data_IF_390049878401
#
_entry.id   IF_390049878401
#
_cell.length_a   1.000
_cell.length_b   1.000
_cell.length_c   1.000
_cell.angle_alpha   90.00
_cell.angle_beta   90.00
_cell.angle_gamma   90.00
#
_symmetry.space_group_name_H-M   'P 1'
#
loop_
_entity.id
_entity.type
_entity.pdbx_description
1 polymer ?
#
# COMPACT_ATOMS: atom_id res chain seq x y z
N UNK A 1 4.36 13.06 -31.14
CA UNK A 1 5.09 12.01 -30.21
C UNK A 1 4.31 11.31 -28.31
N UNK A 2 3.63 12.13 -28.18
CA UNK A 2 3.36 12.50 -27.08
C UNK A 2 1.73 11.51 -26.21
N UNK A 3 1.30 11.22 -27.41
CA UNK A 3 -0.19 10.51 -27.23
C UNK A 3 -0.22 9.07 -26.89
N UNK A 4 1.19 8.59 -27.26
CA UNK A 4 0.95 7.02 -26.93
C UNK A 4 1.37 6.44 -25.67
N UNK A 5 2.21 7.13 -24.76
CA UNK A 5 2.76 7.06 -23.03
C UNK A 5 0.87 6.70 -22.35
N UNK A 6 0.24 7.76 -22.18
CA UNK A 6 -0.82 7.81 -21.47
C UNK A 6 -1.78 6.42 -21.66
N UNK A 7 -1.60 5.64 -23.06
CA UNK A 7 -2.42 4.62 -23.18
C UNK A 7 -1.92 3.40 -22.50
N UNK A 8 -0.66 3.21 -22.40
CA UNK A 8 0.00 2.31 -21.98
C UNK A 8 -0.16 2.14 -20.34
N UNK A 9 0.13 3.61 -19.23
CA UNK A 9 -0.42 3.30 -17.91
C UNK A 9 -1.95 3.00 -18.08
N UNK A 10 -2.76 3.45 -18.36
CA UNK A 10 -3.86 3.12 -18.37
C UNK A 10 -4.44 1.64 -19.01
N UNK A 11 -3.46 1.10 -19.70
CA UNK A 11 -3.93 -0.36 -19.80
C UNK A 11 -3.51 -1.20 -18.92
N UNK A 12 -2.66 -0.76 -17.81
CA UNK A 12 -2.05 -1.40 -16.77
C UNK A 12 -2.95 -1.75 -16.02
N UNK A 13 -3.44 -0.61 -15.45
CA UNK A 13 -4.26 -0.59 -14.55
C UNK A 13 -5.66 -1.16 -14.62
N UNK A 14 -6.11 -1.67 -16.02
CA UNK A 14 -7.35 -2.08 -16.40
C UNK A 14 -7.69 -3.55 -16.58
N UNK A 15 -6.57 -4.24 -16.52
CA UNK A 15 -6.13 -5.39 -17.08
C UNK A 15 -5.95 -6.45 -15.47
N UNK A 16 -6.14 -5.78 -14.65
CA UNK A 16 -5.43 -6.63 -12.99
C UNK A 16 -7.09 -6.85 -12.60
N UNK A 17 -8.52 -6.95 -13.42
CA UNK A 17 -9.66 -7.53 -12.67
C UNK A 17 -9.65 -9.35 -13.06
N UNK A 18 -8.46 -9.83 -13.38
CA UNK A 18 -8.78 -11.13 -13.49
C UNK A 18 -7.52 -11.73 -13.05
N UNK A 19 -7.99 -12.21 -11.46
CA UNK A 19 -6.70 -13.26 -10.86
C UNK A 19 -5.68 -14.30 -11.61
N UNK A 20 -4.54 -12.86 -11.67
CA UNK A 20 -3.53 -13.42 -11.74
C UNK A 20 -1.97 -12.68 -11.33
N UNK A 21 -1.16 -13.08 -9.90
CA UNK A 21 -0.43 -12.70 -9.42
C UNK A 21 0.79 -12.54 -10.24
N UNK A 22 0.75 -11.69 -11.43
CA UNK A 22 2.03 -10.51 -11.98
C UNK A 22 2.64 -9.79 -11.33
N UNK A 23 3.99 -9.55 -11.82
CA UNK A 23 4.77 -8.11 -10.93
C UNK A 23 3.70 -7.23 -11.40
N UNK A 24 3.85 -6.39 -10.00
CA UNK A 24 2.78 -4.99 -10.07
C UNK A 24 3.39 -3.94 -10.63
N UNK A 25 2.34 -2.89 -10.46
CA UNK A 25 2.83 -1.89 -11.52
C UNK A 25 4.57 -1.03 -10.96
N UNK A 26 4.51 -0.74 -9.71
CA UNK A 26 5.96 -0.15 -9.18
C UNK A 26 7.06 -0.71 -10.00
N UNK A 27 6.84 -2.06 -10.17
CA UNK A 27 8.26 -3.03 -10.31
C UNK A 27 8.37 -2.38 -12.39
N UNK A 28 7.19 -2.32 -12.72
CA UNK A 28 7.05 -2.17 -14.29
C UNK A 28 8.10 -0.94 -14.82
N UNK A 29 7.53 0.13 -14.10
CA UNK A 29 8.52 1.59 -13.87
C UNK A 29 9.80 1.39 -14.00
N UNK A 30 10.54 0.67 -13.36
CA UNK A 30 11.84 0.03 -13.82
C UNK A 30 12.19 0.04 -14.58
N UNK A 31 11.51 -0.55 -15.55
CA UNK A 31 12.34 -1.27 -16.90
C UNK A 31 12.05 -0.32 -17.90
N UNK A 32 11.21 0.72 -17.77
CA UNK A 32 10.74 1.34 -19.23
C UNK A 32 10.99 2.95 -19.58
N UNK A 33 11.00 3.13 -18.24
CA UNK A 33 11.18 5.17 -18.28
C UNK A 33 12.09 5.43 -17.31
N UNK A 34 12.62 6.52 -17.89
CA UNK A 34 13.62 7.39 -17.26
C UNK A 34 12.91 7.99 -15.85
N UNK A 35 13.25 7.52 -14.65
CA UNK A 35 12.27 7.77 -13.20
C UNK A 35 12.39 9.38 -13.37
N UNK A 36 12.99 10.07 -13.56
CA UNK A 36 13.42 11.69 -13.84
C UNK A 36 12.31 11.93 -14.60
N UNK A 37 11.73 11.85 -15.20
CA UNK A 37 10.81 12.15 -16.31
C UNK A 37 9.44 11.84 -15.99
N UNK A 38 9.71 10.64 -15.37
CA UNK A 38 8.13 10.38 -14.16
C UNK A 38 8.11 11.18 -13.20
N UNK A 39 8.84 11.69 -12.33
CA UNK A 39 8.96 12.59 -11.34
C UNK A 39 8.92 14.33 -11.75
N UNK A 40 9.11 14.63 -13.13
CA UNK A 40 9.13 16.23 -13.47
C UNK A 40 7.49 15.71 -13.93
N UNK A 41 6.76 14.58 -14.07
CA UNK A 41 5.31 15.12 -15.16
C UNK A 41 4.65 14.83 -13.79
N UNK A 42 4.81 14.08 -12.76
CA UNK A 42 4.36 14.28 -11.37
C UNK A 42 4.15 15.75 -10.29
N UNK A 43 5.55 16.26 -10.90
CA UNK A 43 5.82 17.81 -10.46
C UNK A 43 4.88 18.60 -11.14
N UNK A 44 4.87 18.76 -12.33
CA UNK A 44 3.82 19.53 -13.59
C UNK A 44 2.15 19.65 -13.48
N UNK A 45 2.41 18.20 -12.88
CA UNK A 45 0.48 17.78 -12.91
C UNK A 45 0.53 16.89 -11.99
N UNK A 46 1.09 17.33 -10.14
CA UNK A 46 0.55 16.59 -9.03
C UNK A 46 -1.07 15.99 -9.05
N UNK A 47 -0.94 14.24 -9.31
CA UNK A 47 -2.41 13.47 -8.99
C UNK A 47 -2.85 13.68 -7.62
N UNK A 48 -4.21 13.72 -7.14
CA UNK A 48 -4.38 13.23 -6.41
C UNK A 48 -4.44 14.25 -4.82
N UNK A 49 -4.25 15.30 -4.98
CA UNK A 49 -4.01 16.93 -4.41
C UNK A 49 -5.41 16.53 -3.52
N UNK A 50 -4.87 16.74 -2.13
CA UNK A 50 -6.59 17.20 -1.11
C UNK A 50 -6.26 15.90 0.20
N UNK A 51 -7.70 16.22 0.30
CA UNK A 51 -7.78 14.87 1.26
C UNK A 51 -8.86 13.40 1.09
N UNK A 52 -8.70 12.62 1.15
CA UNK A 52 -9.26 11.50 0.80
C UNK A 52 -10.82 11.65 1.79
N UNK A 53 -12.05 11.17 1.11
CA UNK A 53 -13.22 11.10 1.68
C UNK A 53 -13.63 10.36 3.18
N UNK A 54 -14.20 10.82 3.54
CA UNK A 54 -14.81 10.20 4.85
C UNK A 54 -15.34 8.08 4.33
N UNK A 55 -15.39 7.88 5.89
CA UNK A 55 -13.90 7.68 6.81
C UNK A 55 -12.94 7.63 6.28
N UNK A 56 -11.67 8.39 6.81
CA UNK A 56 -10.75 8.39 6.30
C UNK A 56 -9.40 8.10 7.56
N UNK A 57 -8.38 7.52 7.47
CA UNK A 57 -6.89 7.86 7.79
C UNK A 57 -6.23 8.82 7.71
N UNK A 58 -5.42 9.47 8.32
CA UNK A 58 -5.01 10.42 7.88
C UNK A 58 -3.02 10.91 8.97
N UNK A 59 -2.13 10.56 8.06
CA UNK A 59 -0.74 10.34 8.45
C UNK A 59 0.33 11.99 7.97
N UNK A 60 1.03 12.50 9.14
CA UNK A 60 1.94 13.63 8.78
C UNK A 60 3.28 13.33 9.08
N UNK A 61 4.21 14.24 8.64
CA UNK A 61 5.51 13.94 8.40
C UNK A 61 5.97 15.89 8.36
N UNK A 62 6.91 16.38 9.03
CA UNK A 62 7.69 17.62 8.63
C UNK A 62 8.94 17.86 8.93
N UNK A 63 9.98 18.25 8.18
CA UNK A 63 11.26 18.63 7.96
C UNK A 63 11.56 19.94 9.34
N UNK A 64 12.25 20.07 10.16
CA UNK A 64 12.91 21.08 10.56
C UNK A 64 13.87 22.11 10.06
N UNK A 65 14.67 21.70 9.50
CA UNK A 65 15.36 22.08 8.85
C UNK A 65 15.42 22.58 7.24
N UNK A 66 14.29 21.45 6.40
CA UNK A 66 13.69 22.71 5.62
C UNK A 66 12.36 23.49 4.96
N UNK A 67 12.01 23.18 6.28
CA UNK A 67 10.58 23.54 6.59
C UNK A 67 9.31 22.79 5.98
N UNK A 68 9.52 21.80 5.54
CA UNK A 68 8.59 20.72 4.67
C UNK A 68 7.81 20.25 5.28
N UNK A 69 6.48 20.03 4.63
CA UNK A 69 5.30 19.00 5.19
C UNK A 69 4.65 18.85 4.46
N UNK A 70 4.42 17.30 4.42
CA UNK A 70 3.31 16.71 3.95
C UNK A 70 2.33 15.66 5.27
N UNK A 71 1.31 15.78 4.70
CA UNK A 71 0.06 15.19 5.34
C UNK A 71 -0.20 13.92 3.99
N UNK A 72 -0.67 12.88 4.54
CA UNK A 72 -1.09 11.74 3.16
C UNK A 72 -2.86 11.68 4.33
N UNK A 73 -4.18 11.25 3.49
CA UNK A 73 -4.84 10.77 4.02
C UNK A 73 -5.03 9.88 3.18
N UNK A 74 -5.79 8.64 3.64
CA UNK A 74 -6.23 7.26 3.11
C UNK A 74 -7.39 6.96 2.87
N UNK A 75 -8.44 6.32 2.26
CA UNK A 75 -9.71 5.48 2.79
C UNK A 75 -9.68 4.44 2.62
N UNK A 76 -9.96 3.76 3.15
CA UNK A 76 -9.68 1.52 3.22
C UNK A 76 -11.18 1.19 2.98
N UNK A 77 -11.26 0.26 2.40
CA UNK A 77 -12.66 -0.82 2.79
C UNK A 77 -12.50 -2.07 3.48
N UNK A 78 -13.34 -2.14 3.27
CA UNK A 78 -13.82 -3.60 4.49
C UNK A 78 -12.82 -4.61 4.49
N UNK A 79 -11.90 -4.84 3.41
CA UNK A 79 -11.12 -5.90 2.94
C UNK A 79 -9.58 -5.55 3.02
N UNK A 80 -9.87 -4.34 3.50
CA UNK A 80 -8.42 -3.61 3.66
C UNK A 80 -7.47 -2.88 2.77
N UNK A 81 -8.56 -2.54 1.25
CA UNK A 81 -7.82 -2.66 0.22
C UNK A 81 -7.95 -0.89 0.27
N UNK A 82 -6.49 -0.22 -0.56
CA UNK A 82 -6.94 1.30 -0.28
C UNK A 82 -7.51 1.74 -1.40
N UNK A 83 -8.85 2.54 -1.04
CA UNK A 83 -9.76 3.10 -2.10
C UNK A 83 -9.47 3.98 -2.59
N UNK A 84 -8.66 5.48 -1.72
CA UNK A 84 -8.53 6.16 -1.73
C UNK A 84 -6.98 6.63 -1.44
N UNK A 85 -6.23 7.25 -1.77
CA UNK A 85 -5.13 7.71 -1.19
C UNK A 85 -4.71 9.24 -1.89
N UNK A 86 -4.78 10.55 -1.17
CA UNK A 86 -4.03 11.73 -1.29
C UNK A 86 -3.48 12.55 -0.50
N UNK A 87 -3.19 13.29 -0.92
CA UNK A 87 -1.47 14.10 -0.21
C UNK A 87 -2.14 16.09 -0.24
N UNK A 88 -1.87 16.40 0.84
CA UNK A 88 -1.38 18.36 1.13
C UNK A 88 -0.08 18.05 1.35
N UNK A 89 1.09 18.96 0.36
CA UNK A 89 2.63 19.23 0.94
C UNK A 89 2.79 20.09 0.67
N UNK A 90 4.00 21.11 1.18
CA UNK A 90 4.51 22.44 1.07
C UNK A 90 6.38 21.56 1.03
N UNK A 91 6.85 21.64 0.25
CA UNK A 91 8.11 21.74 -0.06
C UNK A 91 8.81 21.76 -1.29
N UNK A 92 9.97 20.88 -1.44
CA UNK A 92 10.27 21.29 -2.62
C UNK A 92 9.95 20.13 -3.68
N UNK A 93 10.39 19.99 -5.27
CA UNK A 93 8.99 19.48 -6.16
C UNK A 93 9.86 17.90 -5.93
N UNK A 94 10.60 16.95 -5.36
CA UNK A 94 10.70 15.47 -4.82
C UNK A 94 9.44 15.69 -3.98
N UNK A 95 9.62 16.00 -3.06
CA UNK A 95 7.98 15.84 -2.11
C UNK A 95 6.79 16.03 -2.81
N UNK A 96 6.81 17.20 -3.66
CA UNK A 96 5.64 16.98 -4.46
C UNK A 96 5.53 15.80 -5.41
N UNK A 97 6.47 15.47 -6.10
CA UNK A 97 6.30 14.37 -7.15
C UNK A 97 6.14 13.15 -6.46
N UNK A 98 6.87 12.60 -5.87
CA UNK A 98 7.30 11.72 -5.27
C UNK A 98 5.77 11.09 -4.48
N UNK A 99 5.03 12.25 -3.84
CA UNK A 99 3.95 12.33 -3.01
C UNK A 99 3.22 11.81 -3.75
N UNK A 100 2.45 12.67 -5.16
CA UNK A 100 1.69 12.41 -5.99
C UNK A 100 1.99 10.99 -6.43
N UNK A 101 3.13 10.53 -7.11
CA UNK A 101 3.58 9.22 -7.48
C UNK A 101 2.68 7.68 -6.49
N UNK A 102 3.14 8.12 -5.25
CA UNK A 102 2.93 7.54 -4.18
C UNK A 102 1.29 7.03 -4.04
N UNK A 103 0.36 8.20 -3.80
CA UNK A 103 -0.41 8.47 -3.65
C UNK A 103 -0.92 7.95 -5.14
N UNK A 104 -0.82 7.50 -6.19
CA UNK A 104 -1.88 6.88 -7.30
C UNK A 104 -0.90 5.22 -7.35
N UNK A 105 0.10 4.93 -6.64
CA UNK A 105 0.51 3.71 -6.92
C UNK A 105 0.14 2.64 -5.79
N UNK A 106 -0.37 3.09 -4.36
CA UNK A 106 -0.88 2.38 -3.59
C UNK A 106 -2.32 2.64 -3.56
N UNK A 107 -3.08 2.99 -4.43
CA UNK A 107 -4.64 2.94 -4.57
C UNK A 107 -5.10 1.13 -5.33
N UNK A 108 -6.03 0.49 -4.58
CA UNK A 108 -5.81 -0.97 -5.03
C UNK A 108 -5.14 -1.80 -4.32
N UNK A 109 -4.31 -1.70 -4.32
CA UNK A 109 -3.24 -2.40 -2.74
C UNK A 109 -3.90 -2.46 -1.43
N UNK A 110 -3.64 -3.62 -0.87
CA UNK A 110 -3.79 -3.93 0.52
C UNK A 110 -2.68 -2.84 1.72
N UNK A 111 -3.33 -2.67 2.44
CA UNK A 111 -2.74 -1.66 3.59
C UNK A 111 -1.14 -1.83 3.94
N UNK A 112 -1.13 -3.39 4.26
CA UNK A 112 -0.18 -3.78 4.41
C UNK A 112 1.08 -4.41 3.63
N UNK A 113 0.47 -4.35 2.36
CA UNK A 113 1.03 -4.72 0.88
C UNK A 113 1.49 -3.30 0.68
N UNK A 114 1.30 -2.17 0.21
CA UNK A 114 1.50 -0.77 0.45
C UNK A 114 2.51 -0.45 1.79
N UNK A 115 2.43 -0.90 2.68
CA UNK A 115 3.67 -0.93 3.46
C UNK A 115 4.52 -1.43 3.33
N UNK A 116 4.72 -2.60 3.02
CA UNK A 116 5.77 -2.84 2.23
C UNK A 116 6.50 -2.94 1.16
N UNK A 117 6.01 -2.56 0.37
CA UNK A 117 6.28 -2.04 -1.03
C UNK A 117 7.08 -1.16 -1.01
N UNK A 118 6.34 0.39 0.06
CA UNK A 118 7.08 1.49 0.07
C UNK A 118 8.55 1.29 0.82
N UNK A 119 8.55 0.70 1.30
CA UNK A 119 10.02 0.27 2.57
C UNK A 119 10.90 -1.29 1.86
N UNK A 120 10.88 -1.43 0.95
CA UNK A 120 11.39 -2.25 0.01
C UNK A 120 12.51 -1.78 -0.83
N UNK A 121 13.52 -2.58 -0.12
CA UNK A 121 14.94 -2.03 -1.10
C UNK A 121 14.70 -1.45 -2.40
N UNK A 122 14.05 -2.24 -3.54
CA UNK A 122 13.86 -1.99 -4.40
C UNK A 122 12.96 -0.55 -4.86
N UNK A 123 11.92 -0.25 -4.05
CA UNK A 123 11.84 1.13 -3.65
C UNK A 123 12.86 2.31 -3.86
N UNK A 124 13.73 1.95 -2.47
CA UNK A 124 14.58 2.76 -2.46
C UNK A 124 15.72 3.41 -3.39
N UNK A 125 16.16 1.93 -4.18
CA UNK A 125 16.97 2.26 -5.48
C UNK A 125 16.15 2.30 -6.88
N UNK A 126 15.15 2.82 -7.23
CA UNK A 126 14.27 3.68 -7.91
C UNK A 126 14.96 5.14 -7.73
N UNK A 127 15.02 5.30 -6.26
CA UNK A 127 15.50 7.05 -6.30
C UNK A 127 17.20 7.30 -6.00
N UNK A 128 17.57 5.98 -6.10
CA UNK A 128 19.64 6.21 -5.89
C UNK A 128 20.17 7.43 -6.74
N UNK A 129 20.02 7.93 -7.78
CA UNK A 129 20.14 9.10 -8.36
C UNK A 129 19.75 10.55 -8.14
N UNK A 130 19.09 10.47 -6.69
CA UNK A 130 18.63 11.58 -6.18
C UNK A 130 19.53 12.11 -4.74
N UNK A 131 19.57 13.64 -5.36
CA UNK A 131 21.09 14.17 -4.38
C UNK A 131 21.06 13.63 -2.70
N UNK A 132 21.65 13.60 -2.17
CA UNK A 132 21.31 13.15 -0.54
C UNK A 132 20.72 14.40 0.04
N UNK A 133 20.81 15.82 -0.39
CA UNK A 133 20.17 16.62 0.07
C UNK A 133 18.17 16.66 0.12
N UNK A 134 18.30 16.30 -0.93
CA UNK A 134 16.79 15.32 -1.92
C UNK A 134 16.15 14.27 -1.26
N UNK A 135 17.46 13.36 -0.70
CA UNK A 135 16.60 12.48 -0.23
C UNK A 135 15.54 12.21 0.91
N UNK A 136 16.23 13.65 1.97
CA UNK A 136 15.12 13.86 2.92
C UNK A 136 13.84 13.74 2.15
N UNK A 137 13.57 14.58 1.03
CA UNK A 137 12.14 14.84 0.91
C UNK A 137 11.74 13.62 0.39
N UNK A 138 12.35 12.54 0.27
CA UNK A 138 11.44 11.25 -0.37
C UNK A 138 11.35 10.92 0.74
N UNK A 139 12.07 10.72 1.92
CA UNK A 139 12.03 9.98 3.28
C UNK A 139 10.82 10.80 3.82
N UNK A 140 10.55 11.98 3.77
CA UNK A 140 9.45 12.99 4.11
C UNK A 140 8.26 12.14 3.56
N UNK A 141 8.08 12.01 2.40
CA UNK A 141 7.13 11.57 1.61
C UNK A 141 6.53 10.31 1.98
N UNK A 142 7.43 9.35 2.18
CA UNK A 142 7.22 8.16 2.83
C UNK A 142 6.78 7.70 4.04
N UNK A 143 7.65 8.40 4.63
CA UNK A 143 7.22 9.10 6.46
C UNK A 143 5.65 9.14 6.43
N UNK A 144 5.20 10.45 6.16
CA UNK A 144 3.50 11.02 6.01
C UNK A 144 2.80 9.58 5.61
N UNK A 145 3.22 8.71 4.10
CA UNK A 145 1.99 7.68 3.82
C UNK A 145 2.33 6.60 5.25
N UNK A 146 3.50 6.70 5.56
CA UNK A 146 3.38 5.37 6.54
C UNK A 146 2.80 5.87 8.09
N UNK A 147 2.89 6.73 8.22
CA UNK A 147 2.01 7.67 9.70
C UNK A 147 0.54 7.55 9.31
N UNK A 148 -0.07 7.84 7.78
CA UNK A 148 -1.54 7.39 7.55
C UNK A 148 -1.72 5.64 7.74
N UNK A 149 -0.97 4.85 7.25
CA UNK A 149 -0.71 3.32 7.30
C UNK A 149 -0.89 3.25 9.20
N UNK A 150 -0.47 3.91 9.55
CA UNK A 150 -0.14 3.28 11.14
C UNK A 150 -1.20 3.70 11.65
N UNK A 151 -2.01 4.94 11.15
CA UNK A 151 -3.02 5.69 12.30
C UNK A 151 -4.71 4.64 11.77
N UNK A 152 -4.38 4.25 10.57
CA UNK A 152 -5.38 2.80 10.17
C UNK A 152 -5.34 1.87 11.00
N UNK A 153 -4.10 1.30 11.08
CA UNK A 153 -3.74 -0.07 11.76
C UNK A 153 -4.21 0.12 13.18
N UNK A 154 -4.07 1.64 14.05
CA UNK A 154 -4.03 1.84 15.62
C UNK A 154 -5.47 1.98 15.72
N UNK A 155 -6.72 2.52 14.71
CA UNK A 155 -7.58 2.07 14.64
C UNK A 155 -8.82 0.90 14.35
N UNK A 156 -7.90 0.24 13.17
CA UNK A 156 -8.51 -1.20 13.67
C UNK A 156 -8.13 -1.83 14.84
N UNK A 157 -7.10 -1.90 15.64
CA UNK A 157 -6.31 -2.03 16.99
C UNK A 157 -7.37 -1.81 18.11
N UNK A 158 -7.87 -0.58 17.61
CA UNK A 158 -8.52 -0.10 18.98
C UNK A 158 -9.52 -0.62 19.11
N UNK A 159 -10.30 -1.25 17.74
CA UNK A 159 -11.71 -1.93 17.51
C UNK A 159 -11.93 -3.10 18.02
N UNK A 160 -10.58 -3.81 18.04
CA UNK A 160 -10.10 -5.41 18.37
C UNK A 160 -10.58 -5.69 20.31
N UNK A 161 -11.76 -6.16 20.14
CA UNK A 161 -12.10 -6.41 21.66
C UNK A 161 -11.32 -7.41 22.57
N UNK A 162 -10.00 -8.37 21.86
CA UNK A 162 -9.50 -8.81 22.72
C UNK A 162 -10.22 -10.25 22.90
N UNK A 163 -11.34 -10.83 22.87
CA UNK A 163 -11.93 -12.06 22.69
C UNK A 163 -11.64 -13.32 21.75
N UNK A 164 -10.48 -12.77 20.80
CA UNK A 164 -10.34 -13.94 19.61
C UNK A 164 -8.79 -13.70 19.29
N UNK A 165 -8.32 -14.70 19.29
CA UNK A 165 -6.95 -14.59 19.02
C UNK A 165 -6.30 -14.57 17.67
N UNK A 166 -5.92 -13.41 17.15
CA UNK A 166 -5.19 -12.71 15.80
C UNK A 166 -4.04 -13.81 15.52
N UNK A 167 -4.46 -14.16 13.86
CA UNK A 167 -3.15 -14.94 13.44
C UNK A 167 -3.13 -13.92 12.37
N UNK A 168 -3.36 -13.06 12.02
CA UNK A 168 -3.10 -12.20 10.91
C UNK A 168 -2.48 -10.76 11.66
N UNK A 169 -2.17 -10.21 12.34
CA UNK A 169 -1.61 -8.80 13.01
C UNK A 169 -1.65 -7.74 11.64
N UNK A 170 -1.66 -7.96 10.55
CA UNK A 170 -1.05 -7.36 9.65
C UNK A 170 -2.89 -6.75 9.29
N UNK A 171 -3.48 -7.62 9.29
CA UNK A 171 -4.96 -7.57 9.59
C UNK A 171 -6.23 -7.80 9.81
N UNK A 172 -5.79 -8.10 11.01
CA UNK A 172 -6.78 -8.56 12.22
C UNK A 172 -7.40 -9.48 12.07
N UNK A 173 -7.59 -10.21 11.39
CA UNK A 173 -7.64 -11.61 10.95
C UNK A 173 -7.72 -12.25 12.10
N UNK A 174 -8.44 -12.95 13.02
CA UNK A 174 -8.84 -14.20 13.82
C UNK A 174 -8.39 -15.21 13.65
N UNK A 175 -7.94 -16.30 14.49
CA UNK A 175 -8.20 -17.97 13.94
C UNK A 175 -9.88 -18.60 13.53
N UNK A 176 -10.80 -18.28 14.67
CA UNK A 176 -12.00 -18.53 14.22
C UNK A 176 -12.13 -17.80 12.41
N UNK A 177 -12.25 -16.82 12.10
CA UNK A 177 -12.33 -16.28 10.53
C UNK A 177 -11.41 -16.92 9.78
N UNK A 178 -10.21 -17.65 9.84
CA UNK A 178 -10.11 -18.33 9.02
C UNK A 178 -10.15 -19.76 9.23
N UNK A 179 -10.68 -20.43 9.81
CA UNK A 179 -11.36 -21.42 10.51
C UNK A 179 -12.95 -21.82 9.68
N UNK A 180 -13.26 -20.39 10.25
CA UNK A 180 -15.36 -20.69 9.26
C UNK A 180 -14.74 -20.46 8.01
N UNK A 181 -13.68 -19.66 7.13
CA UNK A 181 -13.61 -19.25 5.67
C UNK A 181 -13.18 -21.15 5.41
N UNK A 182 -12.06 -21.61 5.57
CA UNK A 182 -11.80 -22.40 5.26
C UNK A 182 -12.95 -24.30 5.06
N UNK A 183 -13.94 -23.87 6.47
CA UNK A 183 -14.78 -25.09 6.49
C UNK A 183 -15.81 -24.42 5.51
N UNK A 184 -16.03 -22.98 5.32
CA UNK A 184 -17.41 -22.84 4.65
C UNK A 184 -17.35 -22.82 2.28
N UNK A 185 -15.92 -23.07 2.34
CA UNK A 185 -15.07 -22.83 1.11
C UNK A 185 -14.26 -24.22 0.97
N UNK A 186 -13.98 -24.87 1.43
CA UNK A 186 -13.25 -25.96 1.44
C UNK A 186 -11.76 -25.26 1.16
N UNK A 187 -10.81 -24.17 1.48
CA UNK A 187 -9.78 -23.75 1.61
C UNK A 187 -8.55 -24.43 1.72
N UNK A 188 -7.50 -25.26 1.21
CA UNK A 188 -6.89 -26.21 1.43
C UNK A 188 -5.12 -25.10 1.10
N UNK A 189 -4.96 -24.26 0.53
CA UNK A 189 -4.11 -23.60 0.80
C UNK A 189 -4.10 -22.11 1.47
N UNK A 190 -2.73 -21.97 2.09
CA UNK A 190 -2.61 -20.71 2.14
C UNK A 190 -2.75 -19.07 1.03
N UNK A 191 -2.59 -19.07 -0.26
CA UNK A 191 -2.93 -18.62 -0.70
C UNK A 191 -4.17 -17.87 -1.14
N UNK A 192 -5.14 -19.32 -0.96
CA UNK A 192 -6.52 -19.31 -1.06
C UNK A 192 -7.55 -18.55 0.02
N UNK A 193 -7.04 -18.65 1.22
CA UNK A 193 -7.08 -17.96 2.50
C UNK A 193 -6.71 -16.40 2.51
N UNK A 194 -5.50 -16.10 2.25
CA UNK A 194 -5.17 -14.94 1.57
C UNK A 194 -6.28 -14.37 0.47
N UNK A 195 -5.88 -14.92 -0.51
CA UNK A 195 -7.21 -14.38 -1.06
C UNK A 195 -8.83 -13.76 -0.51
N UNK A 196 -9.42 -14.24 0.85
CA UNK A 196 -10.61 -14.57 0.92
C UNK A 196 -10.38 -13.74 2.09
N UNK A 197 -9.96 -13.74 3.12
CA UNK A 197 -10.01 -13.50 4.05
C UNK A 197 -8.76 -12.45 4.45
N UNK A 198 -7.64 -12.03 3.15
CA UNK A 198 -6.26 -11.22 3.28
C UNK A 198 -5.56 -11.63 4.48
N UNK A 199 -5.49 -12.45 5.51
CA UNK A 199 -4.98 -12.94 5.96
C UNK A 199 -3.40 -13.52 5.47
N UNK A 200 -1.94 -13.29 5.97
CA UNK A 200 -0.77 -13.98 5.14
C UNK A 200 -0.37 -12.70 4.17
N UNK A 201 -1.18 -12.17 3.56
CA UNK A 201 -1.25 -10.90 2.53
C UNK A 201 -0.13 -9.60 2.98
N UNK A 202 -0.03 -9.45 4.17
CA UNK A 202 1.23 -8.50 4.73
C UNK A 202 2.55 -9.03 4.79
N UNK A 203 2.65 -9.03 6.05
CA UNK A 203 4.56 -9.74 6.10
C UNK A 203 4.66 -10.87 6.23
N UNK A 204 3.57 -11.87 5.57
CA UNK A 204 4.00 -13.15 5.46
C UNK A 204 4.23 -13.95 7.00
N UNK A 205 4.45 -13.34 8.24
CA UNK A 205 4.51 -13.98 9.57
C UNK A 205 3.89 -14.97 9.80
N UNK A 206 2.01 -15.03 9.50
CA UNK A 206 1.43 -15.82 9.61
C UNK A 206 1.25 -16.85 9.01
N UNK A 207 2.09 -17.35 7.95
CA UNK A 207 1.48 -18.13 6.51
C UNK A 207 1.84 -19.41 7.78
N UNK A 208 3.00 -20.31 8.49
CA UNK A 208 2.93 -20.85 8.93
C UNK A 208 1.82 -21.68 9.73
N UNK A 209 1.20 -20.70 10.84
CA UNK A 209 -0.10 -20.99 11.83
C UNK A 209 -1.28 -20.98 11.26
N UNK A 210 -1.23 -20.18 9.38
CA UNK A 210 -2.68 -20.36 8.63
C UNK A 210 -2.52 -21.90 7.95
N UNK A 211 -1.38 -22.38 7.66
CA UNK A 211 -1.03 -23.78 7.09
C UNK A 211 -1.52 -24.81 8.19
N UNK A 212 -1.06 -24.49 9.31
CA UNK A 212 -0.97 -25.49 10.80
C UNK A 212 -2.91 -25.12 10.96
N UNK A 213 -3.52 -24.43 10.69
CA UNK A 213 -5.55 -24.44 10.63
C UNK A 213 -5.88 -24.60 9.67
N UNK A 214 -5.24 -24.94 8.40
CA UNK A 214 -5.54 -25.77 7.33
C UNK A 214 -5.29 -27.22 7.81
N UNK A 215 -4.48 -28.17 8.30
CA UNK A 215 -4.59 -29.02 8.37
C UNK A 215 -4.94 -29.54 9.44
N UNK A 216 -5.33 -28.91 10.47
CA UNK A 216 -6.55 -29.05 11.49
C UNK A 216 -7.79 -29.24 11.42
N UNK A 217 -8.20 -27.94 10.82
CA UNK A 217 -9.70 -27.70 10.28
C UNK A 217 -10.03 -28.96 9.19
N UNK A 218 -11.28 -29.87 9.60
CA UNK A 218 -11.69 -30.67 8.73
C UNK A 218 -12.56 -29.65 7.49
N UNK A 219 -12.43 -30.22 6.27
CA UNK A 219 -12.59 -29.88 5.03
C UNK A 219 -13.94 -30.91 4.87
N UNK A 220 -15.20 -30.42 4.58
CA UNK A 220 -16.38 -31.07 4.41
C UNK A 220 -16.45 -31.92 3.04
#
# INVERSE_FOLDING_TARGET
MLVKVEAYLIGAFLTNRLGCAGPRPLFLVKTLLNTTEILREHFLHPRNIGEADEPRFAGRAASVSCGAVIQFSIQVDDRHNILQAKFRAVGCDVLISVSSLLSEAVVGMSTAEAANNIQSEDFVEMFDWIDDNRKTCLALAVSGLISALQDYSNAARDEWTGEEALICTCFFVSERTIENEIQNKGLTTVEEVTRVCSAGGGCGSCHQLIQEIIDSTPTP
#
